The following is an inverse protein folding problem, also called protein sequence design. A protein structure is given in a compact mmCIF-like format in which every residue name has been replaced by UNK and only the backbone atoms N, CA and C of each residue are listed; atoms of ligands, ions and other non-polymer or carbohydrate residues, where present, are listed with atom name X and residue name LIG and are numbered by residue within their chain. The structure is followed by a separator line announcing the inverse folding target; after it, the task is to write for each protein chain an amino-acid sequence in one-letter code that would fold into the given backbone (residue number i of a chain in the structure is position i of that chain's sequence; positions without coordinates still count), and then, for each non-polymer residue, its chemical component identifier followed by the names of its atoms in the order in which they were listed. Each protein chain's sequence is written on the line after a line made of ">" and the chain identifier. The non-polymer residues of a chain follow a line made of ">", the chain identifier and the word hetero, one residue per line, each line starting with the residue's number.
data_IF_082899104815
#
_entry.id   IF_082899104815
#
_cell.length_a   1.000
_cell.length_b   1.000
_cell.length_c   1.000
_cell.angle_alpha   90.00
_cell.angle_beta   90.00
_cell.angle_gamma   90.00
#
_symmetry.space_group_name_H-M   'P 1'
#
loop_
_entity.id
_entity.type
_entity.pdbx_description
1 polymer ?
#
# COMPACT_ATOMS: atom_id res chain seq x y z
N UNK A 1 -33.46 -2.25 -6.89
CA UNK A 1 -32.46 -2.66 -7.31
C UNK A 1 -31.32 -2.61 -6.40
N UNK A 2 -30.50 -3.63 -6.23
CA UNK A 2 -29.40 -3.12 -5.20
C UNK A 2 -28.56 -2.38 -6.20
N UNK A 3 -27.10 -1.60 -5.67
CA UNK A 3 -26.48 -0.70 -6.23
C UNK A 3 -25.37 -2.34 -5.68
N UNK A 4 -24.21 -1.80 -6.71
CA UNK A 4 -23.23 -3.16 -7.44
C UNK A 4 -22.15 -2.83 -6.09
N UNK A 5 -21.56 -3.73 -5.48
CA UNK A 5 -20.04 -3.31 -4.69
C UNK A 5 -19.74 -2.46 -5.03
N UNK A 6 -19.05 -2.31 -6.42
CA UNK A 6 -18.48 -1.15 -6.75
C UNK A 6 -19.19 0.03 -6.95
N UNK A 7 -20.35 0.20 -7.15
CA UNK A 7 -20.68 1.80 -7.00
C UNK A 7 -21.16 2.31 -5.44
N UNK A 8 -21.21 0.95 -4.78
CA UNK A 8 -21.44 1.40 -2.51
C UNK A 8 -19.97 2.02 -2.51
N UNK A 9 -18.66 1.13 -2.64
CA UNK A 9 -17.65 1.51 -2.57
C UNK A 9 -17.10 2.80 -2.86
N UNK A 10 -17.49 2.93 -4.59
CA UNK A 10 -17.22 4.32 -4.83
C UNK A 10 -17.84 5.89 -4.51
N UNK A 11 -18.94 5.40 -3.52
CA UNK A 11 -19.60 6.46 -3.09
C UNK A 11 -19.29 6.80 -1.06
N UNK A 12 -18.04 6.09 -1.13
CA UNK A 12 -17.95 6.35 -0.02
C UNK A 12 -16.55 7.07 -0.05
N UNK A 13 -15.69 7.09 -1.14
CA UNK A 13 -14.24 7.75 -1.23
C UNK A 13 -14.43 8.73 -2.66
N UNK A 14 -13.20 9.29 -2.84
CA UNK A 14 -12.95 10.01 -4.05
C UNK A 14 -12.18 9.43 -4.76
N UNK A 15 -11.00 8.15 -4.12
CA UNK A 15 -10.59 7.59 -4.92
C UNK A 15 -11.21 6.76 -5.93
N UNK A 16 -10.03 6.07 -6.83
CA UNK A 16 -10.90 5.15 -7.99
C UNK A 16 -11.35 3.61 -7.34
N UNK A 17 -12.47 3.40 -7.83
CA UNK A 17 -13.17 2.20 -7.75
C UNK A 17 -13.19 0.99 -8.66
N UNK A 18 -12.72 -0.38 -9.08
CA UNK A 18 -12.60 -0.54 -10.12
C UNK A 18 -13.02 -2.26 -10.37
N UNK A 19 -14.26 -2.39 -10.98
CA UNK A 19 -14.61 -3.82 -10.87
C UNK A 19 -14.80 -4.40 -12.30
N UNK A 20 -13.51 -3.74 -13.97
CA UNK A 20 -13.71 -4.48 -14.59
C UNK A 20 -13.15 -5.48 -14.79
N UNK A 21 -13.56 -6.88 -15.28
CA UNK A 21 -12.90 -8.13 -15.42
C UNK A 21 -11.28 -7.73 -16.09
N UNK A 22 -10.76 -6.82 -16.86
CA UNK A 22 -9.03 -6.15 -17.09
C UNK A 22 -8.78 -5.73 -15.70
N UNK A 23 -9.45 -5.19 -15.12
CA UNK A 23 -8.83 -4.70 -13.93
C UNK A 23 -8.69 -5.56 -12.71
N UNK A 24 -9.45 -6.48 -12.41
CA UNK A 24 -9.22 -7.37 -11.44
C UNK A 24 -8.62 -8.73 -12.09
N UNK A 25 -8.36 -8.93 -13.19
CA UNK A 25 -7.38 -10.07 -13.33
C UNK A 25 -6.16 -8.96 -13.39
N UNK A 26 -5.59 -8.12 -13.80
CA UNK A 26 -4.38 -7.23 -13.18
C UNK A 26 -3.72 -7.20 -12.07
N UNK A 27 -4.67 -7.37 -10.91
CA UNK A 27 -4.77 -8.06 -9.76
C UNK A 27 -4.86 -9.03 -9.13
N UNK A 28 -4.98 -9.97 -10.11
CA UNK A 28 -5.28 -11.63 -9.27
C UNK A 28 -4.04 -12.44 -9.09
N UNK A 29 -2.75 -12.09 -9.31
CA UNK A 29 -1.55 -12.74 -9.08
C UNK A 29 -0.75 -11.55 -8.72
N UNK A 30 0.81 -11.93 -8.11
CA UNK A 30 1.34 -11.22 -7.51
C UNK A 30 3.00 -11.56 -8.10
N UNK A 31 3.91 -11.16 -7.58
CA UNK A 31 5.30 -11.38 -8.37
C UNK A 31 5.50 -12.63 -8.18
N UNK A 32 5.34 -13.80 -7.16
CA UNK A 32 5.68 -15.15 -7.23
C UNK A 32 4.87 -15.97 -8.85
N UNK A 33 3.72 -15.39 -8.95
CA UNK A 33 2.47 -16.12 -9.76
C UNK A 33 2.16 -17.82 -9.65
N UNK A 34 2.71 -17.71 -8.20
CA UNK A 34 2.19 -19.38 -7.97
C UNK A 34 0.72 -19.46 -7.36
N UNK A 35 0.34 -18.52 -7.20
CA UNK A 35 -1.26 -18.46 -7.00
C UNK A 35 -2.02 -17.31 -7.57
N UNK A 36 -3.51 -17.43 -7.64
CA UNK A 36 -4.17 -16.80 -8.55
C UNK A 36 -5.98 -16.73 -7.77
N UNK A 37 -6.11 -15.49 -7.41
CA UNK A 37 -7.01 -15.63 -6.51
C UNK A 37 -7.84 -14.28 -7.13
N UNK A 38 -9.30 -14.24 -7.41
CA UNK A 38 -10.10 -13.45 -7.94
C UNK A 38 -10.92 -12.67 -6.86
N UNK A 39 -10.66 -11.15 -7.15
CA UNK A 39 -11.01 -10.21 -6.27
C UNK A 39 -12.79 -10.18 -6.69
N UNK A 40 -13.23 -9.30 -6.38
CA UNK A 40 -14.35 -8.58 -6.45
C UNK A 40 -14.22 -7.30 -7.15
N UNK A 41 -13.21 -6.61 -6.54
CA UNK A 41 -13.17 -5.32 -6.67
C UNK A 41 -11.85 -4.76 -6.18
N UNK A 42 -11.51 -3.87 -7.25
CA UNK A 42 -9.98 -2.95 -6.72
C UNK A 42 -10.23 -1.78 -6.05
N UNK A 43 -9.69 -1.20 -4.93
CA UNK A 43 -10.20 0.25 -4.25
C UNK A 43 -8.78 0.84 -4.15
N UNK A 44 -8.62 1.92 -4.66
CA UNK A 44 -7.16 3.30 -4.93
C UNK A 44 -8.10 4.29 -3.94
N UNK A 45 -7.90 3.99 -2.53
CA UNK A 45 -8.25 5.20 -2.01
C UNK A 45 -6.55 6.19 -1.83
N UNK A 46 -7.19 8.04 -1.80
CA UNK A 46 -6.37 8.97 -1.65
C UNK A 46 -5.74 9.57 -0.28
N UNK A 47 -6.42 8.84 0.82
CA UNK A 47 -6.30 9.59 2.07
C UNK A 47 -6.83 8.13 3.10
N UNK A 48 -6.29 8.24 4.41
CA UNK A 48 -6.64 7.67 5.24
C UNK A 48 -7.90 7.54 5.85
N UNK A 49 -8.43 8.82 5.36
CA UNK A 49 -10.02 8.54 6.01
C UNK A 49 -10.79 7.96 4.97
N UNK A 50 -10.46 7.90 3.82
CA UNK A 50 -10.69 6.52 2.61
C UNK A 50 -10.62 4.91 3.07
N UNK A 51 -9.06 4.80 2.97
CA UNK A 51 -8.85 3.67 3.84
C UNK A 51 -9.69 3.00 4.72
N UNK A 52 -10.30 4.21 5.98
CA UNK A 52 -11.09 3.68 7.01
C UNK A 52 -12.82 3.17 6.69
N UNK A 53 -13.07 4.38 5.89
CA UNK A 53 -14.58 4.31 4.94
C UNK A 53 -14.72 2.77 4.40
N UNK A 54 -13.66 2.46 3.82
CA UNK A 54 -13.72 1.05 2.87
C UNK A 54 -13.69 0.33 4.23
N UNK A 55 -12.35 -0.04 5.25
CA UNK A 55 -12.11 -1.03 6.17
C UNK A 55 -13.62 -1.36 6.74
N UNK A 56 -14.35 -0.01 7.17
CA UNK A 56 -15.61 -0.27 8.12
C UNK A 56 -16.37 -0.74 7.07
N UNK A 57 -16.78 -0.03 5.68
CA UNK A 57 -18.08 -0.81 4.95
C UNK A 57 -17.08 -2.41 4.91
N UNK A 58 -16.00 -2.97 4.81
CA UNK A 58 -16.21 -4.36 4.69
C UNK A 58 -16.10 -5.41 5.43
N UNK A 59 -16.19 -4.46 6.93
CA UNK A 59 -16.11 -5.16 8.34
C UNK A 59 -17.58 -5.22 8.36
N UNK A 60 -18.59 -4.45 8.03
CA UNK A 60 -19.87 -4.59 8.35
C UNK A 60 -20.62 -5.60 7.05
N UNK A 61 -20.00 -6.27 6.24
CA UNK A 61 -20.40 -6.65 4.77
C UNK A 61 -19.62 -7.88 5.21
N UNK A 62 -18.67 -8.11 5.90
CA UNK A 62 -17.93 -9.38 5.88
C UNK A 62 -17.22 -9.81 4.88
N UNK A 63 -16.63 -8.80 4.14
CA UNK A 63 -16.01 -8.51 3.09
C UNK A 63 -14.44 -8.95 3.43
N UNK A 64 -13.35 -9.86 2.82
CA UNK A 64 -12.27 -9.64 3.33
C UNK A 64 -11.55 -8.82 2.92
N UNK A 65 -10.42 -8.24 3.02
CA UNK A 65 -9.39 -7.15 2.33
C UNK A 65 -8.43 -7.73 2.46
N UNK A 66 -7.29 -7.66 1.38
CA UNK A 66 -6.39 -7.81 0.87
C UNK A 66 -5.54 -6.23 1.16
N UNK A 67 -4.75 -5.70 1.54
CA UNK A 67 -3.59 -4.63 1.00
C UNK A 67 -2.87 -4.69 -0.01
N UNK A 68 -2.56 -4.10 -1.33
CA UNK A 68 -1.36 -3.96 -2.22
C UNK A 68 -0.56 -2.79 -2.76
N UNK A 69 0.38 -2.80 -2.03
CA UNK A 69 1.20 -1.85 -2.90
C UNK A 69 2.06 -2.32 -4.36
N UNK A 70 3.44 -2.62 -4.42
CA UNK A 70 3.93 -2.78 -5.84
C UNK A 70 3.25 -4.53 -5.84
N UNK A 71 2.61 -4.98 -5.01
CA UNK A 71 2.22 -6.75 -5.43
C UNK A 71 3.74 -7.78 -5.13
N UNK A 72 4.45 -7.09 -4.93
CA UNK A 72 6.35 -7.60 -4.76
C UNK A 72 6.20 -9.31 -4.18
N UNK A 73 5.15 -9.74 -3.27
CA UNK A 73 4.84 -10.75 -2.72
C UNK A 73 4.83 -12.24 -3.80
N UNK A 74 5.20 -13.57 -2.75
CA UNK A 74 6.01 -14.72 -3.80
C UNK A 74 4.60 -15.85 -3.27
N UNK A 75 3.94 -15.40 -2.35
CA UNK A 75 2.69 -17.18 -2.09
C UNK A 75 1.25 -16.29 -1.81
N UNK A 76 0.78 -14.87 -2.53
CA UNK A 76 -0.27 -14.58 -2.12
C UNK A 76 -0.73 -13.56 -1.05
N UNK A 77 0.08 -12.89 -0.27
CA UNK A 77 -0.06 -12.10 0.84
C UNK A 77 -0.58 -10.89 -0.11
N UNK A 78 -0.55 -10.48 -0.86
CA UNK A 78 -1.38 -9.65 -1.38
C UNK A 78 -2.79 -9.87 -2.52
N UNK A 79 -3.22 -10.57 -2.38
CA UNK A 79 -4.46 -11.38 -2.91
C UNK A 79 -5.55 -12.24 -1.89
N UNK A 80 -6.93 -11.53 -2.44
CA UNK A 80 -7.94 -11.60 -1.91
C UNK A 80 -8.57 -12.59 -2.75
N UNK A 81 -9.75 -13.54 -2.48
CA UNK A 81 -10.64 -14.22 -3.03
C UNK A 81 -11.53 -13.65 -2.48
N UNK A 82 -12.80 -13.20 -3.55
CA UNK A 82 -14.13 -13.06 -3.24
C UNK A 82 -14.08 -11.68 -2.62
N UNK A 83 -13.04 -11.02 -2.58
CA UNK A 83 -12.83 -9.57 -1.38
C UNK A 83 -12.45 -8.82 -2.39
N UNK A 84 -12.16 -7.31 -1.68
CA UNK A 84 -11.45 -6.04 -1.93
C UNK A 84 -10.18 -6.31 -2.00
N UNK A 85 -10.14 -5.70 -3.36
CA UNK A 85 -7.76 -5.60 -3.20
C UNK A 85 -8.01 -3.79 -2.51
N UNK A 86 -7.49 -3.53 -1.49
CA UNK A 86 -7.28 -2.29 -1.06
C UNK A 86 -5.66 -1.76 -1.44
N UNK A 87 -5.64 -0.84 -2.79
CA UNK A 87 -4.36 -0.26 -2.95
C UNK A 87 -4.08 0.58 -2.35
N UNK A 88 -2.44 0.60 -1.77
CA UNK A 88 -2.03 1.64 -1.28
C UNK A 88 -1.35 2.94 -2.26
N UNK A 89 -1.26 2.50 -3.63
CA UNK A 89 -1.06 2.89 -4.81
C UNK A 89 -1.78 4.70 -4.72
N UNK A 90 -3.00 4.82 -4.71
CA UNK A 90 -3.35 6.19 -4.54
C UNK A 90 -2.98 7.02 -3.46
N UNK A 91 -2.44 6.66 -2.66
CA UNK A 91 -2.02 7.48 -1.42
C UNK A 91 0.27 7.33 -1.38
N UNK A 92 0.26 7.79 -2.82
CA UNK A 92 1.39 7.90 -3.43
C UNK A 92 2.46 9.31 -3.27
N UNK A 93 1.49 9.97 -2.29
CA UNK A 93 2.45 11.43 -2.29
C UNK A 93 3.75 11.13 -0.98
N UNK A 94 4.98 12.28 -1.32
CA UNK A 94 5.62 12.74 -0.41
C UNK A 94 5.23 13.59 0.14
N UNK A 95 4.58 13.84 1.39
CA UNK A 95 3.74 15.17 2.42
C UNK A 95 4.88 16.36 2.71
N UNK A 96 6.56 15.82 3.32
CA UNK A 96 6.97 17.06 3.85
C UNK A 96 8.48 16.33 3.77
N UNK A 97 9.27 16.60 3.76
CA UNK A 97 11.77 16.58 3.92
C UNK A 97 11.15 17.73 4.52
N UNK A 98 11.84 17.14 6.18
CA UNK A 98 12.55 18.37 6.79
C UNK A 98 14.38 17.88 6.90
N UNK A 99 14.90 18.64 6.15
CA UNK A 99 16.54 18.55 6.07
C UNK A 99 17.32 18.69 7.57
N UNK A 100 16.74 19.39 8.15
CA UNK A 100 17.35 20.11 9.49
C UNK A 100 16.71 18.98 10.27
N UNK A 101 16.16 18.29 10.46
CA UNK A 101 16.05 17.27 11.41
C UNK A 101 16.22 15.68 10.55
N UNK A 102 16.65 15.97 9.26
CA UNK A 102 16.59 14.60 8.12
C UNK A 102 15.36 13.27 8.19
N UNK A 103 14.27 14.14 8.40
CA UNK A 103 13.24 13.24 8.00
C UNK A 103 12.67 13.22 7.23
N UNK A 104 11.46 12.29 6.61
CA UNK A 104 10.52 12.58 5.82
C UNK A 104 8.40 11.70 6.22
N UNK A 105 7.96 12.65 5.76
CA UNK A 105 6.64 12.27 6.10
C UNK A 105 5.76 12.13 4.57
N UNK A 106 5.40 10.57 4.53
CA UNK A 106 5.39 9.90 3.22
C UNK A 106 3.90 9.15 3.21
N UNK A 107 3.37 9.16 2.33
CA UNK A 107 2.04 8.68 2.41
C UNK A 107 2.39 6.89 1.91
N UNK A 108 1.77 5.77 1.98
CA UNK A 108 2.26 4.25 2.04
C UNK A 108 2.17 3.50 0.78
N UNK A 109 1.76 4.44 0.13
CA UNK A 109 2.01 3.81 -1.69
C UNK A 109 3.02 4.60 -2.51
N UNK A 110 3.88 5.28 -1.70
CA UNK A 110 5.12 6.03 -2.14
C UNK A 110 6.50 4.90 -2.66
N UNK A 111 6.88 4.46 -4.08
CA UNK A 111 7.95 3.83 -3.97
C UNK A 111 9.31 4.10 -3.34
N UNK A 112 10.07 3.51 -2.88
CA UNK A 112 11.35 3.67 -2.52
C UNK A 112 12.31 4.39 -3.63
N UNK A 113 12.08 4.22 -5.02
CA UNK A 113 12.88 4.72 -5.79
C UNK A 113 12.09 5.98 -6.02
N UNK A 114 11.13 6.33 -6.10
CA UNK A 114 11.00 7.62 -5.93
C UNK A 114 10.96 8.64 -4.62
N UNK A 115 10.86 7.82 -3.56
CA UNK A 115 11.76 8.50 -2.44
C UNK A 115 13.14 9.04 -2.38
N UNK A 116 14.20 8.11 -2.89
CA UNK A 116 15.41 8.67 -3.19
C UNK A 116 15.93 9.39 -4.11
N UNK A 117 14.96 9.47 -4.95
CA UNK A 117 15.39 10.56 -6.25
C UNK A 117 14.90 11.37 -6.01
N UNK A 118 13.88 12.08 -4.90
CA UNK A 118 13.36 13.28 -4.61
C UNK A 118 14.47 13.88 -3.36
N UNK A 119 15.29 13.00 -2.61
CA UNK A 119 16.28 13.24 -1.51
C UNK A 119 17.37 13.41 -2.37
N UNK A 120 17.87 12.95 -3.47
CA UNK A 120 19.27 13.00 -4.02
C UNK A 120 19.76 14.18 -4.24
N UNK A 121 18.78 15.41 -4.57
CA UNK A 121 19.44 16.76 -4.93
C UNK A 121 19.51 17.02 -3.48
N UNK A 122 19.56 16.81 -2.70
CA UNK A 122 19.41 17.27 -1.20
C UNK A 122 20.67 16.42 -0.52
N UNK A 123 21.09 15.67 -1.44
CA UNK A 123 22.22 14.74 -0.25
C UNK A 123 21.75 13.88 0.53
N UNK A 124 20.67 13.53 0.90
CA UNK A 124 20.03 12.75 2.18
C UNK A 124 19.30 11.43 1.35
N UNK A 125 19.77 10.21 2.34
CA UNK A 125 19.18 9.01 1.96
C UNK A 125 18.88 8.11 2.99
N UNK A 126 17.30 7.60 2.76
CA UNK A 126 16.94 6.28 3.98
C UNK A 126 18.29 5.57 4.21
N UNK A 127 18.33 5.45 5.73
CA UNK A 127 19.24 4.63 6.17
C UNK A 127 19.49 3.10 5.86
N UNK A 128 18.59 2.53 5.33
CA UNK A 128 18.00 1.49 5.03
C UNK A 128 17.21 0.87 3.60
N UNK A 129 17.91 0.48 2.59
CA UNK A 129 17.09 0.20 1.36
C UNK A 129 16.88 -1.05 0.96
N UNK A 130 15.75 -1.55 0.32
CA UNK A 130 15.98 -2.84 0.17
C UNK A 130 16.80 -2.97 -1.28
N UNK A 131 16.81 -3.86 -1.79
CA UNK A 131 17.79 -4.48 -3.04
C UNK A 131 16.69 -3.95 -4.25
N UNK A 132 15.38 -3.78 -4.53
CA UNK A 132 14.61 -3.57 -5.21
C UNK A 132 13.65 -2.49 -4.93
N UNK A 133 14.13 -1.02 -5.15
CA UNK A 133 13.73 -0.02 -5.05
C UNK A 133 12.34 0.43 -5.39
N UNK A 134 11.72 -0.76 -6.54
CA UNK A 134 10.33 -1.18 -7.33
C UNK A 134 9.87 -1.31 -6.58
N UNK A 135 9.37 -0.99 -4.72
CA UNK A 135 8.33 -1.41 -4.25
C UNK A 135 8.05 -0.52 -3.12
N UNK A 136 6.94 -0.39 -2.62
CA UNK A 136 6.31 0.63 -2.24
C UNK A 136 6.70 0.60 -0.46
N UNK A 137 6.59 1.13 0.45
CA UNK A 137 7.16 2.12 1.63
C UNK A 137 6.41 0.90 2.85
N UNK A 138 4.95 1.19 2.51
CA UNK A 138 4.28 0.42 3.23
C UNK A 138 4.31 -0.90 3.39
N UNK A 139 4.47 -1.65 1.72
CA UNK A 139 4.83 -2.55 2.05
C UNK A 139 5.78 -3.47 2.95
N UNK A 140 7.04 -2.90 2.32
CA UNK A 140 8.14 -2.99 3.11
C UNK A 140 8.29 -3.19 4.92
N UNK A 141 7.96 -1.95 5.25
CA UNK A 141 7.33 -2.06 6.32
C UNK A 141 6.66 -2.76 7.26
N UNK A 142 5.70 -3.48 6.23
CA UNK A 142 4.60 -4.25 6.84
C UNK A 142 5.66 -5.62 7.04
N UNK A 143 6.15 -5.92 6.29
CA UNK A 143 7.26 -7.24 6.17
C UNK A 143 8.11 -6.95 7.60
N UNK A 144 8.91 -6.41 6.94
CA UNK A 144 10.45 -5.63 8.04
C UNK A 144 10.98 -4.36 7.20
N UNK A 145 11.69 -5.06 6.01
CA UNK A 145 12.19 -4.47 4.67
C UNK A 145 13.86 -4.33 5.37
N UNK A 146 14.63 -5.54 5.00
CA UNK A 146 15.87 -5.79 4.88
C UNK A 146 16.76 -5.10 4.06
N UNK A 147 18.11 -4.71 4.23
CA UNK A 147 18.81 -4.24 3.18
C UNK A 147 20.45 -4.33 3.97
N UNK A 148 21.50 -3.99 2.90
CA UNK A 148 22.69 -4.21 2.95
C UNK A 148 23.55 -3.46 4.56
N UNK A 149 22.46 -2.30 4.88
CA UNK A 149 22.94 -1.43 5.56
C UNK A 149 22.20 -1.77 7.20
N UNK A 150 21.80 -2.92 7.37
CA UNK A 150 20.83 -3.21 8.18
C UNK A 150 21.72 -4.04 9.35
N UNK A 151 22.55 -4.90 9.15
CA UNK A 151 23.59 -5.07 9.87
C UNK A 151 24.29 -3.55 11.12
N UNK A 152 23.90 -2.44 10.63
CA UNK A 152 24.44 -1.69 11.52
C UNK A 152 23.34 -0.69 11.89
N UNK A 153 21.83 -0.67 10.89
CA UNK A 153 20.77 0.28 11.16
C UNK A 153 19.28 -0.65 11.61
N UNK A 154 19.53 -1.97 11.67
CA UNK A 154 18.25 -2.76 11.91
C UNK A 154 17.31 -2.58 10.10
N UNK A 155 16.71 -2.99 10.46
CA UNK A 155 15.07 -3.18 9.53
C UNK A 155 14.63 -1.99 9.38
N UNK A 156 14.13 -1.79 8.05
CA UNK A 156 13.15 -0.43 7.89
C UNK A 156 12.45 0.23 8.70
N UNK A 157 11.47 -0.47 9.44
CA UNK A 157 11.06 -0.31 10.66
C UNK A 157 11.62 -0.02 11.82
N UNK A 158 12.66 -0.57 12.17
CA UNK A 158 13.94 0.73 13.30
C UNK A 158 14.22 1.87 13.12
N UNK A 159 13.62 1.95 11.88
CA UNK A 159 13.95 3.97 11.45
C UNK A 159 12.87 4.88 10.70
N UNK A 160 11.56 4.43 11.45
CA UNK A 160 11.13 4.90 11.26
C UNK A 160 9.93 5.51 12.70
N UNK A 161 9.83 6.73 13.13
CA UNK A 161 9.45 7.72 14.32
C UNK A 161 8.16 7.40 14.54
N UNK A 162 7.42 7.33 13.66
CA UNK A 162 5.56 7.25 13.80
C UNK A 162 5.19 6.30 12.68
N UNK A 163 3.79 6.33 12.97
CA UNK A 163 2.88 5.79 11.94
C UNK A 163 1.52 5.73 12.08
N UNK A 164 0.85 6.46 10.94
CA UNK A 164 -0.70 6.45 10.78
C UNK A 164 -0.94 5.18 10.77
N UNK A 165 -2.08 4.50 11.42
CA UNK A 165 -2.66 3.14 11.29
C UNK A 165 -4.05 2.98 11.18
N UNK A 166 -4.55 2.85 10.22
CA UNK A 166 -6.16 2.41 10.54
C UNK A 166 -6.08 0.90 10.61
N UNK A 167 -7.18 0.87 11.42
CA UNK A 167 -7.33 -0.87 12.05
C UNK A 167 -8.75 -1.32 10.78
N UNK A 168 -8.69 -2.59 11.59
CA UNK A 168 -9.90 -3.63 11.24
C UNK A 168 -11.03 -2.59 11.26
N UNK A 169 -11.17 -2.42 12.11
CA UNK A 169 -12.74 -1.51 12.04
C UNK A 169 -12.96 -0.34 11.73
N UNK A 170 -11.91 0.51 10.92
CA UNK A 170 -11.71 1.57 10.97
C UNK A 170 -11.04 2.55 11.63
#
# INVERSE_FOLDING_TARGET
>A
MSQSLAAELQSLIQGEVHSTKEALTEVSTDFGRLMEKRPKVLVKPETSEEVAAVLKYAYEHDLPVSTRGEAHSQTGQSLVEDGIVLSSRGMNKILKIDEADMTADVQAGVVWGDLVKELDPLGLVPRVLTNNLGVTLGGTLSMAGLGVASFRYGAQGDNVLELEVVTATG
#
